data_IF_811139749064
#
_entry.id   IF_811139749064
#
_cell.length_a   1.000
_cell.length_b   1.000
_cell.length_c   1.000
_cell.angle_alpha   90.00
_cell.angle_beta   90.00
_cell.angle_gamma   90.00
#
_symmetry.space_group_name_H-M   'P 1'
#
loop_
_entity.id
_entity.type
_entity.pdbx_description
1 polymer ?
#
# COMPACT_ATOMS: atom_id res chain seq x y z
N UNK A 1 8.07 6.79 7.59
CA UNK A 1 6.22 6.78 7.38
C UNK A 1 5.64 6.84 9.23
N UNK A 2 4.69 6.68 9.01
CA UNK A 2 3.83 7.04 10.50
C UNK A 2 2.63 6.88 10.17
N UNK A 3 1.97 6.00 11.46
CA UNK A 3 0.66 5.55 11.88
C UNK A 3 -0.09 7.04 12.56
N UNK A 4 -1.22 7.35 12.36
CA UNK A 4 -1.98 7.94 13.32
C UNK A 4 -2.81 7.00 13.74
N UNK A 5 -3.33 7.40 14.88
CA UNK A 5 -5.01 6.61 15.57
C UNK A 5 -5.87 7.58 16.80
N UNK A 6 -6.73 7.40 16.46
CA UNK A 6 -8.05 8.08 16.98
C UNK A 6 -7.80 7.46 18.40
N UNK A 7 -7.62 5.87 18.70
CA UNK A 7 -7.97 5.04 19.51
C UNK A 7 -6.37 5.18 20.32
N UNK A 8 -6.55 4.89 21.32
CA UNK A 8 -5.37 4.54 22.13
C UNK A 8 -4.45 3.66 21.52
N UNK A 9 -3.30 3.37 21.20
CA UNK A 9 -1.94 2.21 20.70
C UNK A 9 -1.89 1.08 21.86
N UNK A 10 -2.34 0.39 21.95
CA UNK A 10 -1.88 -1.24 23.11
C UNK A 10 -0.26 -1.69 22.24
N UNK A 11 -0.48 -1.87 20.85
CA UNK A 11 0.85 -2.40 20.51
C UNK A 11 1.66 -1.70 18.92
N UNK A 12 2.98 -1.57 19.54
CA UNK A 12 3.53 -1.35 17.93
C UNK A 12 4.61 -2.27 17.50
N UNK A 13 4.57 -2.87 15.96
CA UNK A 13 5.44 -3.52 15.80
C UNK A 13 6.23 -2.27 14.49
N UNK A 14 7.57 -3.20 14.35
CA UNK A 14 8.64 -2.87 13.26
C UNK A 14 9.47 -3.80 12.41
N UNK A 15 10.06 -3.50 11.43
CA UNK A 15 10.53 -4.49 11.26
C UNK A 15 11.09 -4.32 9.46
N UNK A 16 12.26 -4.39 9.49
CA UNK A 16 13.13 -4.21 8.07
C UNK A 16 12.45 -4.87 6.71
N UNK A 17 12.64 -4.34 5.83
CA UNK A 17 11.86 -5.22 4.43
C UNK A 17 13.35 -5.50 3.54
N UNK A 18 14.01 -3.83 3.53
CA UNK A 18 15.00 -4.11 2.34
C UNK A 18 16.02 -5.37 2.95
N UNK A 19 16.99 -5.54 2.26
CA UNK A 19 17.77 -6.35 2.57
C UNK A 19 19.18 -5.52 3.29
N UNK A 20 19.32 -3.95 2.92
CA UNK A 20 20.43 -2.84 2.98
C UNK A 20 19.48 -2.35 4.70
N UNK A 21 20.29 -2.04 5.45
CA UNK A 21 19.55 -1.48 7.14
C UNK A 21 20.59 -0.02 7.24
N UNK A 22 20.85 0.61 6.13
CA UNK A 22 21.31 2.04 5.93
C UNK A 22 20.87 3.17 5.61
N UNK A 23 20.58 3.74 6.90
CA UNK A 23 19.94 5.01 7.42
C UNK A 23 20.24 6.04 5.94
N UNK A 24 21.01 5.95 5.51
CA UNK A 24 21.51 7.03 4.69
C UNK A 24 21.05 6.73 2.80
N UNK A 25 20.57 5.06 2.97
CA UNK A 25 20.37 4.53 1.97
C UNK A 25 19.03 4.34 1.58
N UNK A 26 18.56 5.36 0.74
CA UNK A 26 17.43 5.67 0.06
C UNK A 26 16.21 4.56 0.07
N UNK A 27 16.61 3.49 -0.05
CA UNK A 27 16.39 1.89 -1.41
C UNK A 27 16.25 1.32 0.62
N UNK A 28 16.46 2.24 1.80
CA UNK A 28 15.95 0.87 3.20
C UNK A 28 14.40 0.96 2.94
N UNK A 29 13.91 -0.03 3.50
CA UNK A 29 12.08 0.09 3.68
C UNK A 29 12.38 -0.61 4.80
N UNK A 30 11.60 -0.11 6.02
CA UNK A 30 10.83 -0.80 7.19
C UNK A 30 9.58 -0.34 7.21
N UNK A 31 8.81 -1.41 7.79
CA UNK A 31 7.36 -1.24 7.72
C UNK A 31 6.82 -0.88 9.10
N UNK A 32 5.73 0.13 9.29
CA UNK A 32 5.44 -0.18 10.75
C UNK A 32 4.07 -0.24 10.77
N UNK A 33 3.82 -1.23 12.15
CA UNK A 33 2.44 -1.80 12.53
C UNK A 33 1.99 -1.00 13.85
N UNK A 34 0.55 -0.93 13.77
CA UNK A 34 -0.02 -0.70 15.07
C UNK A 34 -1.36 -1.64 15.47
N UNK A 35 -1.52 -1.57 16.95
CA UNK A 35 -2.83 -2.27 17.01
C UNK A 35 -3.85 -1.53 18.19
N UNK A 36 -4.41 -1.19 17.74
CA UNK A 36 -5.55 -0.10 18.67
C UNK A 36 -6.01 -0.87 20.18
N UNK A 37 -6.11 -0.42 21.23
CA UNK A 37 -7.16 -0.90 22.38
C UNK A 37 -8.04 -1.03 22.21
N UNK A 38 -8.32 -2.11 22.46
CA UNK A 38 -9.83 -3.09 21.84
C UNK A 38 -10.26 -3.60 20.54
N UNK A 39 -9.59 -3.73 19.80
CA UNK A 39 -8.63 -4.41 18.63
C UNK A 39 -8.16 -5.28 18.39
N UNK A 40 -8.51 -6.51 17.70
CA UNK A 40 -7.53 -7.35 17.57
C UNK A 40 -6.92 -7.31 15.92
N UNK A 41 -7.49 -5.81 15.03
CA UNK A 41 -6.97 -6.23 13.93
C UNK A 41 -5.48 -5.35 14.42
N UNK A 42 -4.71 -5.58 12.85
CA UNK A 42 -3.12 -5.11 12.91
C UNK A 42 -3.74 -3.68 11.45
N UNK A 43 -2.73 -2.78 11.54
CA UNK A 43 -2.90 -1.98 10.56
C UNK A 43 -1.19 -1.78 10.78
N UNK A 44 -0.87 -1.69 9.10
CA UNK A 44 0.14 -1.43 8.82
C UNK A 44 0.42 -0.41 7.65
N UNK A 45 1.87 0.43 7.83
CA UNK A 45 1.95 1.50 6.62
C UNK A 45 2.80 0.97 6.06
N UNK A 46 3.22 0.62 4.54
CA UNK A 46 4.09 0.36 3.72
C UNK A 46 4.27 1.30 2.45
N UNK A 47 5.30 1.50 2.01
CA UNK A 47 6.23 2.17 1.36
C UNK A 47 7.66 1.02 0.48
N UNK A 48 6.91 0.48 -0.72
CA UNK A 48 7.41 -0.71 -1.06
C UNK A 48 8.42 -0.30 -2.41
N UNK A 49 9.47 -0.91 -2.69
CA UNK A 49 10.19 -0.64 -4.13
C UNK A 49 9.76 -1.03 -5.11
N UNK A 50 10.42 -0.84 -6.41
CA UNK A 50 9.69 -0.76 -7.79
C UNK A 50 9.75 -2.60 -7.74
N UNK A 51 9.17 -2.90 -8.99
CA UNK A 51 9.24 -4.63 -9.41
C UNK A 51 10.81 -4.78 -9.40
N UNK A 52 11.16 -4.06 -11.01
CA UNK A 52 12.05 -4.26 -12.05
C UNK A 52 13.32 -3.71 -10.87
N UNK A 53 13.12 -3.08 -9.90
CA UNK A 53 14.62 -2.68 -8.99
C UNK A 53 15.62 -4.27 -8.90
N UNK A 54 16.65 -3.94 -9.08
CA UNK A 54 17.76 -5.08 -9.20
C UNK A 54 18.39 -5.51 -7.59
N UNK A 55 18.18 -4.56 -6.86
CA UNK A 55 18.97 -4.35 -5.23
C UNK A 55 17.97 -4.50 -4.71
N UNK A 56 17.09 -4.37 -4.62
CA UNK A 56 16.07 -4.17 -3.23
C UNK A 56 15.09 -4.40 -3.77
N UNK A 57 14.74 -5.77 -4.69
CA UNK A 57 13.51 -5.82 -5.69
C UNK A 57 11.98 -5.50 -4.38
N UNK A 58 10.83 -5.40 -5.03
CA UNK A 58 9.24 -5.52 -4.17
C UNK A 58 9.45 -7.02 -4.48
N UNK A 59 9.36 -8.32 -5.39
CA UNK A 59 9.43 -9.71 -5.14
C UNK A 59 10.11 -9.65 -3.30
N UNK A 60 11.25 -9.36 -3.11
CA UNK A 60 12.12 -10.04 -1.42
C UNK A 60 11.80 -8.89 -0.53
N UNK A 61 11.13 -7.87 -0.63
CA UNK A 61 10.17 -7.04 0.33
C UNK A 61 8.91 -7.91 0.90
N UNK A 62 8.73 -8.21 -0.39
CA UNK A 62 7.23 -8.57 -0.42
C UNK A 62 6.99 -10.23 0.78
N UNK A 63 8.19 -10.82 -0.15
CA UNK A 63 8.74 -12.13 0.61
C UNK A 63 8.73 -12.19 1.87
N UNK A 64 9.56 -10.66 2.73
CA UNK A 64 9.49 -10.47 3.90
C UNK A 64 8.60 -10.17 4.91
N UNK A 65 7.38 -9.47 4.54
CA UNK A 65 6.27 -9.33 4.64
C UNK A 65 5.42 -10.65 5.07
N UNK A 66 5.35 -11.17 3.83
CA UNK A 66 4.53 -12.65 4.11
C UNK A 66 4.96 -13.06 4.92
N UNK A 67 6.37 -13.58 5.49
CA UNK A 67 6.93 -14.42 6.41
C UNK A 67 6.65 -14.22 7.89
N UNK A 68 7.27 -12.44 7.72
CA UNK A 68 6.78 -12.31 9.13
C UNK A 68 5.25 -12.00 9.58
N UNK A 69 4.40 -11.97 8.76
CA UNK A 69 3.15 -12.16 8.82
C UNK A 69 2.59 -13.14 9.52
N UNK A 70 3.14 -14.32 8.99
CA UNK A 70 3.10 -15.79 9.43
C UNK A 70 2.67 -15.57 11.43
N UNK A 71 2.87 -15.26 12.06
CA UNK A 71 3.74 -14.88 13.32
C UNK A 71 2.33 -15.39 14.11
N UNK A 72 1.94 -16.13 15.46
CA UNK A 72 0.55 -16.33 15.75
C UNK A 72 -0.22 -15.12 16.22
N UNK A 73 1.03 -14.01 16.74
CA UNK A 73 0.20 -12.73 16.83
C UNK A 73 -0.36 -11.95 16.30
N UNK A 74 0.05 -12.26 14.88
CA UNK A 74 -1.41 -11.61 13.93
C UNK A 74 -2.25 -12.74 13.05
N UNK A 75 -2.81 -13.48 14.12
CA UNK A 75 -4.17 -14.36 13.54
C UNK A 75 -5.47 -14.33 13.67
N UNK A 76 -5.60 -13.62 15.18
CA UNK A 76 -6.69 -13.25 15.63
C UNK A 76 -7.58 -12.13 14.83
N UNK A 77 -6.96 -10.97 14.22
CA UNK A 77 -7.62 -9.95 13.66
C UNK A 77 -7.28 -9.89 11.82
N UNK A 78 -7.47 -8.65 11.67
CA UNK A 78 -7.84 -8.52 10.42
C UNK A 78 -6.35 -7.89 10.07
N UNK A 79 -5.76 -8.16 9.10
CA UNK A 79 -4.11 -7.35 9.16
C UNK A 79 -4.84 -6.46 8.00
N UNK A 80 -4.72 -4.99 7.91
CA UNK A 80 -4.66 -4.11 7.27
C UNK A 80 -3.21 -3.51 6.37
N UNK A 81 -2.85 -3.81 5.51
CA UNK A 81 -2.03 -3.16 4.68
C UNK A 81 -1.94 -2.05 3.92
N UNK A 82 -1.74 -0.86 4.27
CA UNK A 82 -1.58 0.41 3.79
C UNK A 82 -0.20 1.31 3.18
N UNK A 83 -0.68 1.84 1.86
CA UNK A 83 0.18 3.06 1.65
C UNK A 83 0.67 2.70 0.07
N UNK A 84 1.68 3.11 -0.41
CA UNK A 84 2.15 3.06 -1.78
C UNK A 84 2.97 1.74 -1.92
N UNK A 85 2.54 0.82 -3.09
CA UNK A 85 3.48 0.02 -3.46
C UNK A 85 3.91 -0.22 -4.18
N UNK A 86 4.30 0.84 -5.24
CA UNK A 86 4.64 1.06 -6.35
C UNK A 86 4.59 -0.07 -7.28
N UNK A 87 3.13 -0.18 -7.28
CA UNK A 87 2.86 -1.39 -8.34
C UNK A 87 1.48 -0.67 -8.89
N UNK A 88 1.14 -0.64 -10.07
CA UNK A 88 0.14 -0.50 -10.99
C UNK A 88 -0.86 -1.71 -11.07
N UNK A 89 -2.61 -1.62 -10.96
CA UNK A 89 -2.99 -2.53 -10.68
C UNK A 89 -3.53 -3.06 -12.60
N UNK A 90 -2.98 -2.58 -13.52
CA UNK A 90 -3.41 -2.92 -14.64
C UNK A 90 -2.16 -3.83 -15.30
N UNK A 91 -0.42 -3.66 -15.10
CA UNK A 91 0.11 -4.26 -15.27
C UNK A 91 0.38 -5.97 -14.64
N UNK A 92 0.14 -6.77 -16.11
CA UNK A 92 0.15 -7.99 -15.36
C UNK A 92 1.15 -8.84 -14.92
N UNK A 93 1.27 -9.77 -14.10
CA UNK A 93 1.85 -10.46 -13.51
C UNK A 93 3.18 -9.82 -12.52
N UNK A 94 3.43 -8.77 -12.16
CA UNK A 94 3.98 -7.84 -10.97
C UNK A 94 3.23 -8.00 -9.80
N UNK A 95 4.03 -6.46 -9.12
CA UNK A 95 3.52 -6.42 -7.68
C UNK A 95 2.06 -6.47 -7.49
N UNK A 96 1.40 -6.08 -7.94
CA UNK A 96 0.12 -6.44 -7.71
C UNK A 96 -0.44 -7.81 -7.62
N UNK A 97 -0.79 -8.07 -8.93
CA UNK A 97 -0.98 -9.98 -9.29
C UNK A 97 -0.68 -10.60 -7.76
N UNK A 98 0.93 -10.29 -7.71
CA UNK A 98 1.49 -11.16 -6.73
C UNK A 98 1.07 -10.92 -5.39
N UNK A 99 0.59 -9.70 -4.97
CA UNK A 99 0.09 -9.60 -3.52
C UNK A 99 -1.59 -10.39 -3.33
N UNK A 100 -2.08 -10.46 -4.50
CA UNK A 100 -3.36 -10.55 -5.14
C UNK A 100 -3.15 -12.54 -4.73
N UNK A 101 -2.70 -13.37 -5.40
CA UNK A 101 -2.21 -14.47 -5.60
C UNK A 101 -1.75 -14.92 -4.12
N UNK A 102 -1.63 -13.79 -3.12
CA UNK A 102 -0.80 -14.54 -2.02
C UNK A 102 -2.36 -14.08 -1.18
N UNK A 103 -3.24 -14.24 -1.89
CA UNK A 103 -4.49 -14.43 -0.97
C UNK A 103 -5.16 -13.01 -0.19
N UNK A 104 -4.52 -11.71 -0.34
CA UNK A 104 -4.41 -10.49 0.01
C UNK A 104 -5.61 -9.63 -0.93
N UNK A 105 -6.97 -9.09 -0.38
CA UNK A 105 -7.68 -8.90 -1.13
C UNK A 105 -7.89 -6.73 -1.04
N UNK A 106 -7.91 -6.49 -2.37
CA UNK A 106 -7.98 -4.91 -2.62
C UNK A 106 -9.27 -4.46 -2.19
N UNK A 107 -9.20 -3.87 -0.79
CA UNK A 107 -10.65 -2.98 -0.61
C UNK A 107 -11.25 -1.97 -1.42
N UNK A 108 -10.39 -1.81 -2.54
CA UNK A 108 -11.22 -0.70 -3.39
C UNK A 108 -12.05 -2.38 -4.30
N UNK A 109 -11.68 -3.45 -4.68
CA UNK A 109 -12.41 -4.19 -5.23
C UNK A 109 -13.92 -5.06 -4.46
N UNK A 110 -12.89 -4.63 -3.30
CA UNK A 110 -14.47 -5.09 -1.76
C UNK A 110 -15.56 -4.10 -1.69
N UNK A 111 -15.22 -3.13 -2.36
CA UNK A 111 -15.87 -1.70 -1.86
C UNK A 111 -17.48 -1.82 -2.74
N UNK A 112 -18.61 -1.79 -2.05
CA UNK A 112 -20.08 -1.50 -2.56
C UNK A 112 -19.91 -0.33 -3.42
N UNK A 113 -19.39 1.11 -2.73
CA UNK A 113 -19.38 2.40 -3.49
C UNK A 113 -17.83 2.73 -4.00
N UNK A 114 -17.69 3.18 -4.81
CA UNK A 114 -16.23 3.57 -5.10
C UNK A 114 -16.17 4.64 -6.32
N UNK A 115 -14.84 5.16 -6.52
CA UNK A 115 -15.11 6.31 -7.69
C UNK A 115 -13.61 5.84 -8.64
N UNK A 116 -12.91 6.38 -9.00
CA UNK A 116 -12.17 5.63 -10.63
C UNK A 116 -10.93 5.27 -10.15
N UNK A 117 -10.66 5.13 -8.58
CA UNK A 117 -9.42 4.60 -7.84
C UNK A 117 -7.94 5.44 -8.09
N UNK A 118 -8.25 6.80 -9.08
CA UNK A 118 -6.71 6.73 -9.46
C UNK A 118 -5.77 7.32 -8.00
N UNK A 119 -5.06 7.17 -7.78
CA UNK A 119 -4.13 7.55 -6.91
C UNK A 119 -2.82 8.89 -7.31
N UNK A 120 -2.50 8.38 -8.59
CA UNK A 120 -1.45 9.50 -9.50
C UNK A 120 -2.12 10.31 -10.70
N UNK A 121 -2.64 11.30 -10.63
CA UNK A 121 -2.86 12.00 -11.73
C UNK A 121 -2.02 12.46 -13.00
N UNK A 122 -0.47 12.78 -12.60
CA UNK A 122 0.67 12.90 -13.63
C UNK A 122 1.67 12.54 -13.55
N UNK A 123 3.36 12.79 -14.27
CA UNK A 123 4.43 12.01 -14.25
C UNK A 123 4.33 12.62 -13.09
N UNK A 124 4.81 11.49 -12.39
CA UNK A 124 5.62 11.71 -10.86
C UNK A 124 7.24 11.18 -11.64
N UNK A 125 8.62 11.63 -10.79
CA UNK A 125 9.88 12.08 -11.68
C UNK A 125 10.25 10.21 -11.04
N UNK A 126 9.57 9.45 -10.59
CA UNK A 126 10.49 7.99 -11.06
C UNK A 126 9.66 6.88 -12.27
N UNK A 127 8.56 7.51 -12.40
CA UNK A 127 8.05 6.69 -13.36
C UNK A 127 8.38 7.28 -14.86
N UNK A 128 8.88 8.08 -14.96
CA UNK A 128 9.37 9.20 -16.11
C UNK A 128 10.27 8.38 -17.31
N UNK A 129 10.76 7.40 -16.96
CA UNK A 129 11.13 6.58 -17.99
C UNK A 129 11.06 4.86 -18.31
N UNK A 130 10.31 4.96 -17.11
CA UNK A 130 9.56 3.37 -17.67
C UNK A 130 8.42 3.24 -18.10
N UNK A 131 7.58 4.00 -19.16
CA UNK A 131 6.77 3.65 -19.65
C UNK A 131 6.56 3.80 -21.16
N UNK A 132 7.12 4.46 -21.60
CA UNK A 132 7.63 4.24 -23.17
C UNK A 132 6.58 4.99 -23.96
N UNK A 133 5.58 5.43 -23.68
CA UNK A 133 4.26 5.45 -23.87
C UNK A 133 4.44 7.66 -23.86
N UNK A 134 4.08 7.39 -25.35
CA UNK A 134 3.78 8.70 -25.66
C UNK A 134 3.35 9.91 -24.82
N UNK A 135 3.66 11.22 -24.46
CA UNK A 135 3.02 12.15 -23.73
C UNK A 135 1.36 12.43 -23.83
N UNK A 136 1.00 11.61 -24.52
CA UNK A 136 -0.49 12.18 -25.12
C UNK A 136 -1.68 11.29 -24.46
N UNK A 137 -1.23 10.46 -23.85
CA UNK A 137 -2.35 9.67 -22.78
C UNK A 137 -1.80 10.10 -21.45
N UNK A 138 -2.91 10.53 -20.76
CA UNK A 138 -2.63 10.80 -19.47
C UNK A 138 -2.35 9.39 -18.76
N UNK A 139 -1.45 10.24 -17.64
CA UNK A 139 -0.29 8.94 -17.25
C UNK A 139 -1.01 8.39 -15.84
N UNK A 140 -2.91 8.34 -15.96
CA UNK A 140 -3.02 8.10 -14.57
C UNK A 140 -2.69 6.83 -13.95
N UNK A 141 -2.77 6.21 -12.69
CA UNK A 141 -1.72 5.04 -12.43
C UNK A 141 -2.71 5.15 -10.70
N UNK A 142 -2.86 3.66 -10.39
CA UNK A 142 -3.34 3.40 -9.00
C UNK A 142 -2.12 2.78 -8.65
N UNK A 143 -1.35 3.29 -7.49
CA UNK A 143 0.00 2.44 -6.99
C UNK A 143 -0.31 2.47 -5.47
N UNK A 144 -1.47 3.56 -4.64
CA UNK A 144 -1.67 3.33 -3.38
C UNK A 144 -2.83 2.48 -3.10
N UNK A 145 -2.53 1.75 -2.10
CA UNK A 145 -3.87 0.47 -1.54
C UNK A 145 -3.91 0.36 -0.33
N UNK A 146 -5.09 0.06 -0.20
CA UNK A 146 -5.37 -0.69 1.39
C UNK A 146 -5.87 -1.88 1.30
N UNK A 147 -4.89 -3.20 1.29
CA UNK A 147 -4.86 -4.40 1.14
C UNK A 147 -5.39 -5.27 3.08
N UNK A 148 -6.38 -6.16 2.49
CA UNK A 148 -6.39 -7.43 3.87
C UNK A 148 -6.44 -8.76 3.42
N UNK A 149 -6.45 -9.57 4.59
CA UNK A 149 -6.70 -10.83 4.82
C UNK A 149 -7.59 -11.38 4.85
N UNK A 150 -8.34 -10.70 5.48
CA UNK A 150 -10.09 -11.22 5.45
C UNK A 150 -11.09 -10.61 4.61
N UNK A 151 -11.84 -11.42 4.46
CA UNK A 151 -12.93 -10.77 3.77
C UNK A 151 -14.17 -9.74 4.29
N UNK A 152 -13.50 -8.34 4.07
CA UNK A 152 -13.69 -7.31 4.99
C UNK A 152 -14.89 -6.78 4.36
N UNK A 153 -16.65 -6.68 5.04
CA UNK A 153 -16.97 -5.66 4.44
C UNK A 153 -17.21 -4.13 4.30
N UNK A 154 -16.71 -3.74 3.31
CA UNK A 154 -16.28 -2.62 2.57
C UNK A 154 -17.17 -2.03 2.19
N UNK A 155 -17.52 -0.70 3.14
CA UNK A 155 -18.91 0.36 1.95
C UNK A 155 -18.40 1.18 1.18
N UNK A 156 -17.09 1.70 1.50
CA UNK A 156 -17.01 2.42 0.60
C UNK A 156 -15.31 2.71 0.57
N UNK A 157 -14.61 3.02 -1.21
CA UNK A 157 -13.62 3.27 -1.21
C UNK A 157 -13.03 4.12 -1.98
N UNK A 158 -12.74 5.61 -1.63
CA UNK A 158 -13.00 6.73 -2.50
C UNK A 158 -11.08 7.05 -2.55
N UNK A 159 -10.68 8.25 -3.12
CA UNK A 159 -9.75 8.67 -3.79
C UNK A 159 -10.24 10.08 -2.82
N UNK A 160 -9.33 10.53 -2.08
CA UNK A 160 -8.96 11.63 -1.55
C UNK A 160 -7.88 12.52 -1.59
N UNK A 161 -7.78 14.23 -1.53
CA UNK A 161 -7.30 15.03 -1.80
C UNK A 161 -6.56 15.17 -3.27
N UNK A 162 -7.37 15.13 -4.45
CA UNK A 162 -7.40 14.82 -5.57
C UNK A 162 -7.99 15.77 -6.26
N UNK A 163 -7.92 17.05 -5.64
CA UNK A 163 -8.89 18.46 -6.06
C UNK A 163 -10.71 18.56 -6.14
N UNK A 164 -10.50 16.95 -6.45
CA UNK A 164 -12.91 17.14 -6.52
C UNK A 164 -12.81 16.81 -5.14
N UNK A 165 -12.38 15.44 -4.50
CA UNK A 165 -12.35 15.17 -3.19
C UNK A 165 -11.46 15.58 -2.35
N UNK A 166 -11.61 16.68 -2.08
CA UNK A 166 -10.14 17.70 -0.75
C UNK A 166 -9.51 18.04 -1.61
N UNK A 167 -8.92 19.33 -1.37
CA UNK A 167 -7.66 19.95 -1.93
C UNK A 167 -6.74 19.08 -2.05
N UNK A 168 -5.80 19.44 -3.55
CA UNK A 168 -4.20 18.23 -3.38
C UNK A 168 -3.30 18.97 -2.64
N UNK A 169 -2.82 17.78 -1.93
CA UNK A 169 -1.56 18.05 -1.04
C UNK A 169 -0.61 17.37 -1.40
N UNK A 170 -0.49 16.58 -2.23
CA UNK A 170 0.60 15.78 -2.96
C UNK A 170 0.38 15.30 -4.22
N UNK A 171 1.57 14.89 -5.13
CA UNK A 171 1.85 14.27 -6.11
C UNK A 171 1.24 12.77 -6.15
N UNK A 172 0.87 11.90 -4.80
CA UNK A 172 0.19 11.40 -4.48
C UNK A 172 -1.54 11.72 -4.03
N UNK A 173 -2.39 10.78 -4.33
CA UNK A 173 -3.47 11.15 -3.54
C UNK A 173 -4.05 9.92 -2.64
N UNK A 174 -4.41 10.17 -1.10
CA UNK A 174 -5.02 9.38 -0.64
C UNK A 174 -6.34 8.28 -0.99
N UNK A 175 -6.02 7.53 -0.35
CA UNK A 175 -6.84 6.30 -0.41
C UNK A 175 -7.86 6.32 1.13
N UNK A 176 -9.11 6.23 1.04
CA UNK A 176 -10.22 6.22 2.14
C UNK A 176 -11.16 5.85 2.42
N UNK A 177 -11.36 4.33 2.83
CA UNK A 177 -11.95 3.49 3.09
C UNK A 177 -13.14 3.71 4.08
N UNK A 178 -14.24 3.11 4.15
CA UNK A 178 -15.25 2.89 5.30
C UNK A 178 -15.69 1.40 5.15
N UNK A 179 -15.58 0.82 6.71
CA UNK A 179 -15.59 -0.43 7.02
C UNK A 179 -16.67 -0.16 7.91
#
# INVERSE_FOLDING_TARGET
MALLSKKPIARVQQFLTSKTDDYENWKTRRILGIQPEGSSDWFFTVHMGWWNEEEEPFVDQWKCIQETLKDSKYREGTIWLMGDFNSQDDVRGEGYDLVLKNGWKDTYLLAEEKDDGITVAEEIDGWREADGRSKAAKNEKRLDYIFCNTQADVRTSNVICNGKNAPVVSDYYGVMITV
#
